data_IF_346657302001
#
_entry.id   IF_346657302001
#
_cell.length_a   1.000
_cell.length_b   1.000
_cell.length_c   1.000
_cell.angle_alpha   90.00
_cell.angle_beta   90.00
_cell.angle_gamma   90.00
#
_symmetry.space_group_name_H-M   'P 1'
#
loop_
_entity.id
_entity.type
_entity.pdbx_description
1 polymer ?
#
# COMPACT_ATOMS: atom_id res chain seq x y z
N UNK A 1 -12.71 2.57 10.22
CA UNK A 1 -12.18 1.67 10.59
C UNK A 1 -10.75 2.21 12.19
N UNK A 2 -11.28 2.49 13.07
CA UNK A 2 -10.49 2.46 14.04
C UNK A 2 -10.11 0.82 14.99
N UNK A 3 -9.12 0.17 14.27
CA UNK A 3 -8.76 -1.16 14.95
C UNK A 3 -8.01 -0.28 16.24
N UNK A 4 -8.93 -0.75 17.61
CA UNK A 4 -8.06 -0.12 18.88
C UNK A 4 -7.16 -1.36 18.80
N UNK A 5 -5.91 -1.50 18.42
CA UNK A 5 -4.73 -2.47 18.10
C UNK A 5 -3.68 -1.79 19.37
N UNK A 6 -3.66 -2.18 20.90
CA UNK A 6 -2.81 -1.56 21.62
C UNK A 6 -1.58 -1.72 20.73
N UNK A 7 -0.72 -0.90 20.93
CA UNK A 7 0.71 -0.29 20.42
C UNK A 7 1.56 -1.81 21.40
N UNK A 8 1.93 -2.92 20.10
CA UNK A 8 2.38 -4.45 20.66
C UNK A 8 1.63 -5.39 19.38
N UNK A 9 0.96 -5.25 19.63
CA UNK A 9 0.12 -6.57 18.36
C UNK A 9 -0.23 -6.73 17.10
N UNK A 10 -0.03 -7.77 16.19
CA UNK A 10 -0.67 -7.76 15.53
C UNK A 10 -1.66 -7.96 15.19
N UNK A 11 -2.78 -7.55 13.98
CA UNK A 11 -4.35 -7.10 14.05
C UNK A 11 -4.19 -7.92 12.75
N UNK A 12 -5.16 -8.71 12.59
CA UNK A 12 -5.64 -9.39 11.15
C UNK A 12 -7.24 -9.23 11.42
N UNK A 13 -7.85 -9.58 10.14
CA UNK A 13 -9.20 -9.54 10.55
C UNK A 13 -9.23 -10.95 8.64
N UNK A 14 -10.29 -11.60 9.38
CA UNK A 14 -11.07 -12.72 8.10
C UNK A 14 -12.18 -12.67 8.08
N UNK A 15 -12.76 -12.10 6.31
CA UNK A 15 -13.76 -11.77 6.18
C UNK A 15 -14.71 -12.74 4.71
N UNK A 16 -15.78 -13.82 5.18
CA UNK A 16 -16.18 -14.61 4.02
C UNK A 16 -17.10 -13.69 2.85
N UNK A 17 -16.93 -13.81 1.93
CA UNK A 17 -17.94 -13.72 0.88
C UNK A 17 -18.43 -15.48 -0.08
N UNK A 18 -19.18 -16.00 -0.20
CA UNK A 18 -19.14 -16.93 -1.08
C UNK A 18 -18.28 -17.46 -1.84
N UNK A 19 -17.62 -18.21 -1.84
CA UNK A 19 -16.22 -19.00 -2.05
C UNK A 19 -14.75 -18.21 -1.56
N UNK A 20 -14.49 -17.22 -1.52
CA UNK A 20 -13.91 -16.22 -0.92
C UNK A 20 -13.19 -16.09 0.29
N UNK A 21 -12.44 -16.00 0.95
CA UNK A 21 -12.23 -15.49 2.48
C UNK A 21 -10.64 -14.45 2.32
N UNK A 22 -10.79 -13.24 2.73
CA UNK A 22 -10.35 -12.36 3.14
C UNK A 22 -8.92 -12.02 4.18
N UNK A 23 -7.81 -12.07 4.04
CA UNK A 23 -6.93 -11.67 5.51
C UNK A 23 -6.50 -10.25 4.46
N UNK A 24 -6.62 -9.44 5.92
CA UNK A 24 -5.62 -8.22 6.07
C UNK A 24 -5.26 -8.19 7.20
N UNK A 25 -3.76 -8.05 7.22
CA UNK A 25 -2.66 -8.63 8.28
C UNK A 25 -1.93 -6.99 8.83
N UNK A 26 -2.15 -5.82 9.79
CA UNK A 26 -1.50 -5.14 9.95
C UNK A 26 0.00 -5.18 10.32
N UNK A 27 1.30 -5.40 9.97
CA UNK A 27 2.48 -4.99 10.55
C UNK A 27 2.39 -3.66 11.20
N UNK A 28 2.84 -3.32 12.80
CA UNK A 28 3.63 -2.47 13.41
C UNK A 28 4.87 -3.05 13.49
N UNK A 29 6.10 -2.18 12.97
CA UNK A 29 7.09 -2.26 13.45
C UNK A 29 7.64 -1.96 14.91
N UNK A 30 7.13 -2.47 15.73
CA UNK A 30 6.99 -2.93 17.44
C UNK A 30 8.99 -2.84 17.77
N UNK A 31 9.23 -1.84 17.88
CA UNK A 31 10.62 -1.83 18.80
C UNK A 31 10.00 -2.36 20.06
N UNK A 32 10.55 -3.25 20.18
CA UNK A 32 10.21 -3.93 21.72
C UNK A 32 10.59 -3.12 22.42
N UNK A 33 10.68 -2.40 23.54
CA UNK A 33 11.00 -1.60 24.80
C UNK A 33 12.17 -2.22 25.36
N UNK A 34 12.27 -3.56 25.10
CA UNK A 34 13.44 -4.40 25.68
C UNK A 34 14.75 -4.54 24.37
N UNK A 35 14.69 -4.20 23.72
CA UNK A 35 15.81 -3.91 22.25
C UNK A 35 16.39 -3.17 22.43
N UNK A 36 17.07 -3.02 23.82
CA UNK A 36 18.09 -1.66 23.81
C UNK A 36 18.97 -1.92 22.81
N UNK A 37 18.99 -1.38 21.55
CA UNK A 37 20.01 -1.11 20.11
C UNK A 37 21.55 -0.25 20.77
N UNK A 38 22.17 -0.91 21.26
CA UNK A 38 23.57 -0.38 21.32
C UNK A 38 24.02 -0.57 20.07
N UNK A 39 24.93 0.85 20.16
CA UNK A 39 25.52 0.98 18.72
C UNK A 39 26.47 0.56 18.28
N UNK A 40 26.32 -1.38 17.68
CA UNK A 40 27.15 -2.14 17.32
C UNK A 40 27.94 -1.33 15.99
N UNK A 41 28.87 -1.10 15.64
CA UNK A 41 30.12 -1.33 14.75
C UNK A 41 29.62 -1.01 12.73
N UNK A 42 30.41 -0.79 12.31
CA UNK A 42 30.13 -0.14 10.79
C UNK A 42 29.47 -1.27 10.16
N UNK A 43 28.47 -1.78 9.93
CA UNK A 43 27.89 -2.27 8.33
C UNK A 43 28.53 -0.94 7.81
N UNK A 44 28.45 -1.25 6.45
CA UNK A 44 28.91 -0.61 5.32
C UNK A 44 27.47 0.06 4.69
N UNK A 45 27.43 1.34 5.44
CA UNK A 45 26.18 1.80 5.59
C UNK A 45 25.60 2.33 4.10
N UNK A 46 24.14 1.32 3.57
CA UNK A 46 24.03 1.61 2.46
C UNK A 46 23.77 3.39 2.44
N UNK A 47 24.38 4.26 1.65
CA UNK A 47 24.84 5.27 1.82
C UNK A 47 23.27 6.12 1.26
N UNK A 48 23.00 7.07 1.86
CA UNK A 48 21.48 7.44 1.89
C UNK A 48 21.96 8.73 1.36
N UNK A 49 20.57 8.56 -0.22
CA UNK A 49 20.73 9.82 -0.71
C UNK A 49 19.22 10.83 -0.76
N UNK A 50 19.76 11.66 -0.34
CA UNK A 50 18.54 12.78 -0.50
C UNK A 50 18.26 13.43 -2.26
N UNK A 51 17.13 12.94 -2.61
CA UNK A 51 16.59 13.59 -4.06
C UNK A 51 15.63 14.58 -4.38
N UNK A 52 15.81 15.80 -4.37
CA UNK A 52 14.83 16.88 -4.21
C UNK A 52 15.03 17.24 -5.84
N UNK A 53 13.41 17.40 -6.38
CA UNK A 53 13.26 17.33 -7.83
C UNK A 53 11.98 18.45 -7.71
N UNK A 54 11.50 19.53 -8.55
CA UNK A 54 10.46 20.27 -8.83
C UNK A 54 9.66 20.33 -10.16
N UNK A 55 10.76 19.43 -11.03
CA UNK A 55 9.92 18.82 -12.45
C UNK A 55 9.95 17.61 -12.54
N UNK A 56 9.72 17.76 -14.19
CA UNK A 56 9.17 16.26 -14.21
C UNK A 56 11.03 15.80 -15.37
N UNK A 57 11.20 14.40 -15.53
CA UNK A 57 12.21 14.04 -16.02
C UNK A 57 11.82 12.44 -17.49
N UNK A 58 12.24 12.92 -18.21
CA UNK A 58 11.88 12.39 -20.02
C UNK A 58 12.37 11.35 -19.67
N UNK A 59 13.42 10.82 -19.17
CA UNK A 59 14.00 9.23 -19.34
C UNK A 59 13.95 8.38 -17.91
N UNK A 60 12.59 8.39 -17.22
CA UNK A 60 12.58 8.36 -15.97
C UNK A 60 12.61 6.84 -15.94
N UNK A 61 12.40 5.78 -16.78
CA UNK A 61 12.41 4.58 -17.02
C UNK A 61 13.72 4.16 -16.75
N UNK A 62 15.31 4.77 -18.11
CA UNK A 62 16.32 4.92 -17.58
C UNK A 62 16.71 4.88 -16.16
N UNK A 63 16.05 5.90 -15.85
CA UNK A 63 16.96 6.31 -14.16
C UNK A 63 16.18 5.58 -12.65
N UNK A 64 15.02 5.13 -13.25
CA UNK A 64 14.53 3.79 -12.27
C UNK A 64 15.32 2.18 -12.38
N UNK A 65 15.61 2.22 -13.88
CA UNK A 65 16.95 1.11 -13.91
C UNK A 65 18.02 1.49 -13.17
N UNK A 66 18.50 2.09 -13.25
CA UNK A 66 19.66 3.00 -12.96
C UNK A 66 19.86 2.26 -11.00
N UNK A 67 18.97 3.16 -10.65
CA UNK A 67 18.51 3.34 -9.02
C UNK A 67 18.20 1.76 -8.77
N UNK A 68 17.67 1.27 -9.44
CA UNK A 68 17.64 -0.25 -9.21
C UNK A 68 18.62 -1.38 -9.14
N UNK A 69 19.28 -1.06 -10.30
CA UNK A 69 20.93 -1.53 -10.36
C UNK A 69 22.08 -0.98 -8.77
N UNK A 70 21.69 -0.31 -8.54
CA UNK A 70 22.66 0.64 -7.47
C UNK A 70 21.54 0.21 -6.02
N UNK A 71 20.24 -0.36 -5.91
CA UNK A 71 19.95 -0.36 -4.73
C UNK A 71 20.31 -1.36 -3.70
N UNK A 72 21.80 -1.94 -4.08
CA UNK A 72 22.40 -3.00 -2.95
C UNK A 72 23.09 -1.35 -2.49
N UNK A 73 23.79 -1.07 -2.63
CA UNK A 73 24.78 -0.07 -1.82
C UNK A 73 24.01 1.33 -1.81
N UNK A 74 23.01 1.68 -1.92
CA UNK A 74 21.90 3.22 -1.70
C UNK A 74 21.19 2.89 -1.85
N UNK A 75 20.42 3.98 -0.85
CA UNK A 75 19.06 4.33 -0.42
C UNK A 75 18.85 5.62 -0.85
N UNK A 76 17.41 5.52 -1.89
CA UNK A 76 17.32 7.12 -1.33
C UNK A 76 15.76 7.49 -0.90
N UNK A 77 15.89 8.62 -1.11
CA UNK A 77 15.11 9.01 -0.20
C UNK A 77 14.60 10.40 -0.99
N UNK A 78 13.43 10.63 -1.96
CA UNK A 78 12.99 11.47 -3.12
C UNK A 78 11.91 12.52 -2.47
N UNK A 79 12.10 13.34 -2.23
CA UNK A 79 11.35 14.62 -2.52
C UNK A 79 10.86 15.37 -3.74
N UNK A 80 9.36 15.29 -4.15
CA UNK A 80 8.97 16.46 -4.83
C UNK A 80 8.22 17.55 -4.31
N UNK A 81 8.50 18.89 -5.10
CA UNK A 81 8.43 19.86 -4.75
C UNK A 81 7.31 20.69 -5.59
N UNK A 82 6.03 21.31 -5.40
CA UNK A 82 5.34 21.68 -6.21
C UNK A 82 4.40 20.77 -7.18
N UNK A 83 3.72 21.03 -7.76
CA UNK A 83 2.60 20.30 -8.37
C UNK A 83 3.62 19.83 -9.61
N UNK A 84 4.70 20.30 -10.37
CA UNK A 84 5.14 19.87 -11.38
C UNK A 84 5.91 19.05 -11.29
N UNK A 85 5.87 18.04 -10.25
CA UNK A 85 6.78 17.32 -9.94
C UNK A 85 6.35 15.96 -10.48
N UNK A 86 7.61 15.10 -11.03
CA UNK A 86 7.06 13.97 -11.28
C UNK A 86 6.66 12.56 -10.34
N UNK A 87 5.32 12.35 -9.97
CA UNK A 87 4.97 11.56 -9.34
C UNK A 87 5.58 9.49 -9.69
N UNK A 88 5.88 9.47 -10.78
CA UNK A 88 6.11 8.87 -10.83
C UNK A 88 7.55 8.35 -10.94
N UNK A 89 8.58 9.41 -11.12
CA UNK A 89 9.83 9.53 -10.73
C UNK A 89 10.12 9.12 -9.15
N UNK A 90 10.07 9.59 -8.55
CA UNK A 90 10.08 10.38 -7.47
C UNK A 90 9.41 9.17 -6.28
N UNK A 91 8.38 8.50 -6.23
CA UNK A 91 7.83 7.40 -5.97
C UNK A 91 8.53 6.38 -6.43
N UNK A 92 8.80 5.82 -7.42
CA UNK A 92 9.83 4.98 -8.31
C UNK A 92 10.85 5.02 -7.92
N UNK A 93 11.87 5.93 -7.65
CA UNK A 93 13.24 6.14 -6.98
C UNK A 93 13.12 5.77 -5.66
N UNK A 94 12.28 6.14 -5.10
CA UNK A 94 12.05 5.54 -3.49
C UNK A 94 11.80 4.16 -3.37
N UNK A 95 11.20 3.71 -4.16
CA UNK A 95 10.14 2.18 -4.08
C UNK A 95 11.34 1.31 -4.97
N UNK A 96 12.51 2.07 -5.83
CA UNK A 96 13.58 1.11 -6.43
C UNK A 96 14.74 0.78 -5.36
N UNK A 97 15.07 2.48 -4.35
CA UNK A 97 15.94 2.57 -3.37
C UNK A 97 15.73 1.73 -2.26
N UNK A 98 14.43 1.23 -2.30
CA UNK A 98 13.87 0.94 -0.30
C UNK A 98 13.59 2.18 0.46
N UNK A 99 13.67 3.33 0.11
CA UNK A 99 13.50 4.47 0.86
C UNK A 99 12.31 5.29 0.99
N UNK A 100 11.88 6.56 0.90
CA UNK A 100 10.84 6.52 1.30
C UNK A 100 10.71 8.64 0.46
N UNK A 101 9.28 8.66 -0.59
CA UNK A 101 9.31 9.40 -1.07
C UNK A 101 8.28 10.73 -0.12
N UNK A 102 8.45 11.62 -0.64
CA UNK A 102 7.32 12.79 0.10
C UNK A 102 7.30 13.81 -0.88
N UNK A 103 6.30 14.18 -0.85
CA UNK A 103 5.74 15.60 -1.75
C UNK A 103 5.53 16.35 -0.66
N UNK A 104 5.60 17.87 -1.23
CA UNK A 104 6.06 18.93 -0.44
C UNK A 104 4.94 20.02 -1.89
N UNK A 105 3.85 20.43 -1.25
CA UNK A 105 3.22 21.17 -2.30
C UNK A 105 2.06 22.36 -1.36
N UNK A 106 1.57 23.34 -2.54
CA UNK A 106 0.91 23.87 -1.60
C UNK A 106 1.26 24.85 -0.51
N UNK A 107 0.51 24.83 0.53
CA UNK A 107 1.03 24.98 2.14
C UNK A 107 2.15 24.39 3.10
N UNK A 108 2.70 23.63 2.27
CA UNK A 108 2.98 22.34 3.04
C UNK A 108 4.17 23.20 3.26
N UNK A 109 5.25 22.62 4.89
CA UNK A 109 6.59 23.19 5.25
C UNK A 109 7.25 22.02 4.96
N UNK A 110 8.65 22.41 4.16
CA UNK A 110 9.20 21.25 4.11
C UNK A 110 9.91 20.25 5.11
N UNK A 111 10.26 21.43 6.17
CA UNK A 111 11.27 21.25 7.21
C UNK A 111 10.80 19.98 8.35
N UNK A 112 9.34 19.57 8.37
CA UNK A 112 8.94 18.53 8.73
C UNK A 112 8.91 17.03 8.13
N UNK A 113 9.06 17.37 7.11
CA UNK A 113 9.06 16.19 5.83
C UNK A 113 10.28 15.74 5.62
N UNK A 114 11.56 16.60 5.48
CA UNK A 114 12.83 16.88 5.61
C UNK A 114 13.22 16.21 6.77
N UNK A 115 12.32 16.54 8.04
CA UNK A 115 13.10 15.88 9.44
C UNK A 115 12.53 14.38 9.33
N UNK A 116 11.81 13.80 8.86
CA UNK A 116 11.06 12.87 9.16
C UNK A 116 11.60 11.67 7.93
N UNK A 117 12.11 11.46 6.57
CA UNK A 117 12.55 10.90 6.19
C UNK A 117 14.10 11.06 6.87
N UNK A 118 15.08 11.87 7.18
CA UNK A 118 16.46 12.11 8.31
C UNK A 118 16.17 10.60 9.31
N UNK A 119 14.40 10.62 9.78
CA UNK A 119 14.82 9.91 11.18
C UNK A 119 15.10 8.65 10.62
N UNK A 120 14.09 8.46 9.19
CA UNK A 120 13.70 6.49 8.48
C UNK A 120 16.08 6.49 7.76
N UNK A 121 16.46 7.73 7.86
CA UNK A 121 17.66 7.26 7.13
C UNK A 121 18.49 7.05 8.28
N UNK A 122 18.63 7.46 9.50
CA UNK A 122 19.28 7.46 10.64
C UNK A 122 18.72 6.61 11.26
N UNK A 123 18.01 5.32 11.84
CA UNK A 123 17.37 4.51 11.86
C UNK A 123 17.75 3.25 11.70
N UNK A 124 17.71 1.88 12.36
CA UNK A 124 17.81 0.60 11.15
C UNK A 124 16.00 0.75 10.80
N UNK A 125 15.99 -0.08 9.95
CA UNK A 125 14.83 -0.23 8.95
C UNK A 125 15.29 -1.87 8.58
N UNK A 126 13.65 -2.29 9.08
CA UNK A 126 13.11 -3.54 8.87
C UNK A 126 13.42 -4.04 7.39
N UNK A 127 14.21 -5.10 7.02
CA UNK A 127 14.19 -5.23 5.70
C UNK A 127 13.89 -6.89 5.31
N UNK A 128 14.86 -7.46 3.59
CA UNK A 128 14.28 -8.72 3.85
C UNK A 128 12.88 -9.38 3.92
N UNK A 129 11.76 -8.65 3.78
CA UNK A 129 10.52 -9.20 4.59
C UNK A 129 9.95 -10.23 3.73
N UNK A 130 9.82 -11.40 3.73
CA UNK A 130 9.49 -12.49 3.43
C UNK A 130 8.51 -13.30 4.29
N UNK A 131 6.86 -13.31 3.62
CA UNK A 131 5.73 -13.45 4.49
C UNK A 131 5.41 -14.61 3.61
N UNK A 132 5.31 -16.57 4.52
CA UNK A 132 5.33 -17.65 4.66
C UNK A 132 3.30 -17.88 4.89
N UNK A 133 2.92 -18.19 4.17
CA UNK A 133 1.23 -18.76 4.24
C UNK A 133 1.27 -20.36 4.93
N UNK A 134 0.98 -20.74 5.61
CA UNK A 134 1.07 -21.90 6.70
C UNK A 134 -0.36 -22.23 6.41
N UNK A 135 -1.68 -22.83 5.69
CA UNK A 135 -2.59 -23.20 5.57
C UNK A 135 -3.08 -24.45 5.19
N UNK A 136 -3.94 -25.08 5.35
CA UNK A 136 -4.31 -26.25 5.05
C UNK A 136 -4.56 -26.53 3.66
N UNK A 137 -4.99 -28.05 3.14
CA UNK A 137 -4.40 -28.46 1.43
C UNK A 137 -5.02 -27.81 0.50
N UNK A 138 -6.36 -27.98 1.18
CA UNK A 138 -7.37 -27.72 0.50
C UNK A 138 -7.90 -26.32 0.33
N UNK A 139 -6.59 -25.29 0.76
CA UNK A 139 -7.34 -23.86 0.93
C UNK A 139 -5.61 -23.19 0.57
N UNK A 140 -6.06 -22.75 -0.81
CA UNK A 140 -4.74 -21.82 -1.66
C UNK A 140 -4.56 -20.45 -1.39
N UNK A 141 -3.52 -19.80 -1.06
CA UNK A 141 -3.86 -18.10 -0.89
C UNK A 141 -2.94 -17.84 -2.23
N UNK A 142 -4.14 -16.28 -2.37
CA UNK A 142 -3.36 -15.46 -3.86
C UNK A 142 -3.01 -13.88 -3.03
N UNK A 143 -1.79 -13.56 -2.75
CA UNK A 143 -1.46 -12.48 -3.05
C UNK A 143 -2.00 -11.58 -3.53
N UNK A 144 -2.66 -10.14 -2.85
CA UNK A 144 -3.21 -8.99 -3.87
C UNK A 144 -2.63 -8.03 -3.58
N UNK A 145 -1.59 -7.56 -2.44
CA UNK A 145 -1.00 -6.69 -2.08
C UNK A 145 0.45 -6.94 -2.38
N UNK A 146 1.38 -6.04 -3.32
CA UNK A 146 2.40 -5.83 -3.31
C UNK A 146 3.26 -6.10 -2.53
N UNK A 147 4.49 -6.85 -3.03
CA UNK A 147 5.44 -7.13 -1.68
C UNK A 147 6.51 -5.86 -0.91
N UNK A 148 6.50 -5.83 0.20
CA UNK A 148 6.79 -5.02 1.05
C UNK A 148 8.29 -5.14 1.39
N UNK A 149 9.36 -4.31 0.73
CA UNK A 149 11.08 -4.45 0.55
C UNK A 149 11.39 -3.63 2.21
N UNK A 150 11.16 -2.62 2.35
CA UNK A 150 11.43 -1.95 3.83
C UNK A 150 10.56 -1.27 4.36
N UNK A 151 10.49 -1.20 5.62
CA UNK A 151 9.84 -0.68 6.86
C UNK A 151 10.57 -0.26 7.48
N UNK A 152 10.24 1.01 7.88
CA UNK A 152 10.72 2.15 8.54
C UNK A 152 10.06 2.17 10.27
N UNK A 153 11.07 2.38 11.17
CA UNK A 153 10.28 2.76 12.80
C UNK A 153 9.33 3.45 12.55
N UNK A 154 8.15 3.52 13.39
CA UNK A 154 6.88 3.70 13.05
C UNK A 154 5.58 3.42 11.74
N UNK A 155 6.56 3.46 10.48
CA UNK A 155 5.71 2.95 9.41
C UNK A 155 4.77 1.52 10.03
N UNK A 156 3.60 1.37 9.18
CA UNK A 156 2.78 0.58 9.12
C UNK A 156 2.39 -0.12 8.01
N UNK A 157 2.68 -1.40 7.78
CA UNK A 157 2.30 -1.94 6.67
C UNK A 157 1.04 -2.64 6.13
N UNK A 158 0.50 -2.97 5.47
CA UNK A 158 -1.55 -3.56 5.47
C UNK A 158 -0.56 -4.80 4.24
N UNK A 159 -1.05 -6.12 4.52
CA UNK A 159 -0.85 -6.95 3.48
C UNK A 159 -2.22 -7.68 3.54
N UNK A 160 -3.01 -7.76 1.90
CA UNK A 160 -4.28 -8.59 1.64
C UNK A 160 -3.88 -9.69 1.03
N UNK A 161 -4.87 -10.74 1.44
CA UNK A 161 -4.05 -11.74 0.78
C UNK A 161 -5.97 -12.51 0.35
N UNK A 162 -6.10 -13.26 -0.40
CA UNK A 162 -7.46 -13.79 -1.10
C UNK A 162 -6.79 -15.74 -0.52
N UNK A 163 -7.82 -16.10 -0.22
CA UNK A 163 -7.97 -17.54 0.29
C UNK A 163 -8.71 -17.76 -0.66
N UNK A 164 -9.29 -19.53 -0.83
CA UNK A 164 -9.76 -19.80 -1.92
C UNK A 164 -9.80 -21.33 -1.24
N UNK A 165 -11.08 -22.03 -1.14
CA UNK A 165 -11.37 -23.52 -1.16
C UNK A 165 -12.33 -23.77 -0.04
N UNK A 166 -12.60 -24.87 0.08
CA UNK A 166 -13.28 -24.95 1.59
C UNK A 166 -12.93 -25.65 2.35
N UNK A 167 -12.45 -25.30 4.14
CA UNK A 167 -12.34 -25.85 4.59
C UNK A 167 -13.19 -26.54 5.65
N UNK A 168 -13.70 -27.78 6.16
CA UNK A 168 -14.43 -28.43 6.98
C UNK A 168 -14.28 -27.87 8.24
N UNK A 169 -15.01 -27.11 9.26
CA UNK A 169 -14.39 -26.82 10.67
C UNK A 169 -13.99 -26.12 11.09
N UNK A 170 -13.14 -25.62 12.33
CA UNK A 170 -12.65 -24.70 13.09
C UNK A 170 -10.57 -25.09 12.91
N UNK A 171 -10.62 -25.07 11.26
CA UNK A 171 -9.34 -25.24 11.57
C UNK A 171 -8.45 -23.86 11.39
N UNK A 172 -7.19 -23.72 11.65
CA UNK A 172 -6.55 -22.12 11.89
C UNK A 172 -5.34 -22.55 10.58
N UNK A 173 -5.31 -21.15 10.35
CA UNK A 173 -4.26 -20.73 9.01
C UNK A 173 -3.06 -19.94 10.31
N UNK A 174 -2.03 -20.21 9.75
CA UNK A 174 -0.94 -19.37 10.48
C UNK A 174 -0.32 -18.65 9.04
N UNK A 175 0.35 -16.96 9.42
CA UNK A 175 1.32 -16.26 8.75
C UNK A 175 2.44 -15.99 9.05
N UNK A 176 3.45 -16.46 8.82
CA UNK A 176 4.52 -16.48 9.30
C UNK A 176 5.36 -15.61 8.55
N UNK A 177 6.29 -14.50 9.56
CA UNK A 177 7.03 -12.91 8.70
C UNK A 177 8.31 -13.06 9.19
N UNK A 178 9.42 -13.46 8.10
CA UNK A 178 10.68 -13.45 8.36
C UNK A 178 11.48 -12.22 7.98
N UNK A 179 12.21 -11.47 8.74
CA UNK A 179 12.51 -10.38 8.08
C UNK A 179 13.96 -9.46 9.10
N UNK A 180 15.10 -9.00 8.16
CA UNK A 180 16.01 -8.76 9.35
C UNK A 180 16.00 -7.53 9.81
N UNK A 181 15.91 -7.12 10.61
CA UNK A 181 16.73 -5.88 11.83
C UNK A 181 18.01 -5.65 12.57
N UNK A 182 18.67 -4.76 11.75
CA UNK A 182 19.74 -4.60 12.55
C UNK A 182 20.76 -5.47 12.06
N UNK A 183 20.70 -6.30 11.34
CA UNK A 183 21.24 -7.59 10.75
C UNK A 183 20.83 -9.04 11.33
N UNK A 184 20.00 -8.54 12.55
CA UNK A 184 19.06 -9.82 13.00
C UNK A 184 18.17 -10.29 12.18
N UNK A 185 18.22 -11.86 12.04
CA UNK A 185 16.98 -12.40 11.52
C UNK A 185 15.96 -12.71 12.69
N UNK A 186 14.63 -12.60 11.99
CA UNK A 186 13.17 -12.57 13.29
C UNK A 186 12.52 -12.58 12.63
N UNK A 187 11.75 -13.88 13.26
CA UNK A 187 10.67 -14.12 12.54
C UNK A 187 9.27 -14.39 14.11
N UNK A 188 8.50 -13.58 13.43
CA UNK A 188 6.94 -13.58 13.83
C UNK A 188 5.89 -14.36 12.81
N UNK A 189 5.04 -15.03 13.96
CA UNK A 189 4.35 -16.48 13.71
C UNK A 189 3.02 -15.39 13.98
N UNK A 190 1.65 -15.74 13.38
CA UNK A 190 0.54 -15.09 13.42
C UNK A 190 -0.29 -15.92 12.91
N UNK A 191 -0.85 -17.07 14.02
CA UNK A 191 -1.95 -17.43 13.94
C UNK A 191 -3.51 -17.01 13.36
N UNK A 192 -4.83 -17.51 12.69
CA UNK A 192 -5.75 -16.70 12.22
C UNK A 192 -6.75 -18.22 12.18
N UNK A 193 -8.14 -17.87 12.69
CA UNK A 193 -9.29 -19.07 12.22
C UNK A 193 -9.12 -18.77 11.09
N UNK A 194 -9.60 -20.11 10.01
CA UNK A 194 -10.33 -19.84 9.18
C UNK A 194 -11.81 -19.60 9.00
N UNK A 195 -12.18 -20.00 10.46
CA UNK A 195 -14.38 -19.46 10.41
C UNK A 195 -14.05 -17.67 9.94
N UNK A 196 -15.06 -17.67 8.80
CA UNK A 196 -14.90 -16.70 8.80
C UNK A 196 -15.81 -15.63 9.95
N UNK A 197 -15.56 -14.86 9.93
CA UNK A 197 -16.16 -13.96 11.43
C UNK A 197 -17.62 -13.20 10.71
N UNK A 198 -18.67 -13.55 11.29
CA UNK A 198 -19.95 -12.90 11.10
C UNK A 198 -20.01 -11.94 11.27
N UNK A 199 -20.93 -11.13 9.96
CA UNK A 199 -20.79 -9.96 9.45
C UNK A 199 -19.56 -8.68 9.70
N UNK A 200 -18.96 -8.80 8.92
CA UNK A 200 -17.47 -7.75 8.71
C UNK A 200 -17.98 -7.10 7.17
N UNK A 201 -18.95 -7.40 6.70
CA UNK A 201 -19.58 -6.80 5.16
C UNK A 201 -17.98 -6.57 4.46
N UNK A 202 -18.69 -6.06 3.10
CA UNK A 202 -17.41 -6.03 2.37
C UNK A 202 -15.62 -5.09 2.21
N UNK A 203 -16.02 -4.74 3.81
CA UNK A 203 -15.25 -3.47 3.46
C UNK A 203 -13.68 -3.81 3.35
N UNK A 204 -13.22 -5.41 4.06
CA UNK A 204 -11.76 -5.82 4.15
C UNK A 204 -11.74 -5.75 2.00
N UNK A 205 -12.89 -6.83 1.57
CA UNK A 205 -12.78 -7.07 0.36
C UNK A 205 -12.53 -5.89 -0.51
N UNK A 206 -13.04 -5.27 -0.21
CA UNK A 206 -13.23 -3.93 -1.54
C UNK A 206 -12.10 -2.70 -0.75
N UNK A 207 -11.17 -3.09 0.16
CA UNK A 207 -9.83 -2.78 0.21
C UNK A 207 -8.75 -3.85 -0.68
N UNK A 208 -8.72 -5.55 -0.23
CA UNK A 208 -7.95 -6.08 -1.07
C UNK A 208 -8.26 -5.86 -2.54
N UNK A 209 -9.27 -5.26 -3.23
CA UNK A 209 -10.02 -5.43 -4.75
C UNK A 209 -9.10 -4.28 -4.61
N UNK A 210 -9.03 -2.85 -4.22
CA UNK A 210 -8.79 -1.45 -4.41
C UNK A 210 -7.08 -1.36 -4.45
N UNK A 211 -6.77 -2.43 -3.59
CA UNK A 211 -5.17 -2.71 -3.57
C UNK A 211 -4.55 -3.42 -4.60
N UNK A 212 -4.87 -4.61 -5.06
CA UNK A 212 -5.16 -5.49 -6.25
C UNK A 212 -4.86 -4.49 -7.96
N UNK A 213 -6.32 -3.46 -7.62
CA UNK A 213 -6.35 -2.78 -9.21
C UNK A 213 -5.19 -2.04 -9.32
N UNK A 214 -4.96 -0.83 -7.96
CA UNK A 214 -4.07 0.14 -8.06
C UNK A 214 -2.41 -0.81 -8.36
N UNK A 215 -2.58 -1.65 -8.10
CA UNK A 215 -1.34 -2.49 -8.93
C UNK A 215 -1.03 -3.00 -10.01
N UNK A 216 -2.28 -3.25 -10.10
CA UNK A 216 -1.89 -3.70 -12.17
C UNK A 216 -2.14 -2.04 -12.88
N UNK A 217 -3.22 -0.94 -12.48
CA UNK A 217 -3.04 0.00 -13.07
C UNK A 217 -1.64 0.57 -13.20
N UNK A 218 -0.70 0.48 -12.30
CA UNK A 218 1.02 1.04 -12.39
C UNK A 218 1.37 -0.42 -13.09
N UNK A 219 1.26 -1.49 -12.89
CA UNK A 219 2.45 -2.15 -14.11
C UNK A 219 1.22 -1.92 -15.63
N UNK A 220 0.27 -1.47 -15.54
CA UNK A 220 -0.18 -0.97 -16.91
C UNK A 220 0.74 0.16 -17.69
N UNK A 221 1.41 0.96 -16.90
CA UNK A 221 1.97 2.29 -16.81
C UNK A 221 3.28 2.36 -17.04
N UNK A 222 3.83 1.23 -16.51
CA UNK A 222 5.63 0.84 -16.93
C UNK A 222 5.78 -0.12 -18.15
N UNK A 223 4.75 -0.24 -18.47
CA UNK A 223 5.09 -1.37 -20.01
C UNK A 223 4.97 -0.44 -20.70
N UNK A 224 5.28 -0.15 -21.90
CA UNK A 224 5.66 0.76 -23.29
C UNK A 224 4.67 0.04 -24.11
N UNK A 225 3.50 -0.97 -24.06
CA UNK A 225 3.31 -1.96 -24.90
C UNK A 225 1.91 -2.57 -24.14
N UNK A 226 0.45 -2.46 -24.93
CA UNK A 226 -0.64 -3.32 -24.17
C UNK A 226 -0.17 -4.87 -24.15
N UNK A 227 -0.11 -5.50 -22.70
CA UNK A 227 -0.51 -6.59 -22.41
C UNK A 227 -1.97 -6.76 -22.29
N UNK A 228 -2.53 -6.80 -23.99
CA UNK A 228 -3.69 -7.63 -24.34
C UNK A 228 -4.10 -8.16 -23.17
N UNK A 229 -5.17 -8.04 -21.80
CA UNK A 229 -5.49 -8.11 -20.95
C UNK A 229 -5.49 -7.71 -19.13
N UNK A 230 -4.85 -6.83 -19.53
CA UNK A 230 -4.38 -6.04 -17.95
C UNK A 230 -5.75 -5.07 -17.60
N UNK A 231 -5.77 -4.64 -18.57
CA UNK A 231 -7.55 -3.73 -18.29
C UNK A 231 -8.37 -4.58 -18.71
N UNK A 232 -8.71 -5.37 -19.42
CA UNK A 232 -9.75 -6.44 -18.96
C UNK A 232 -10.11 -7.24 -17.45
N UNK A 233 -8.82 -7.23 -17.10
CA UNK A 233 -9.24 -7.87 -15.58
C UNK A 233 -9.05 -6.90 -14.63
N UNK A 234 -8.64 -5.54 -14.46
CA UNK A 234 -8.75 -4.05 -14.06
C UNK A 234 -10.56 -4.12 -14.02
N UNK A 235 -10.96 -4.49 -14.66
CA UNK A 235 -12.31 -3.67 -15.65
C UNK A 235 -13.52 -5.14 -14.84
N UNK A 236 -13.35 -6.13 -14.80
CA UNK A 236 -13.92 -6.85 -14.29
C UNK A 236 -13.55 -7.51 -12.42
N UNK A 237 -12.47 -6.83 -11.87
CA UNK A 237 -12.09 -6.78 -10.82
C UNK A 237 -12.86 -5.56 -10.27
N UNK A 238 -13.29 -4.23 -10.73
CA UNK A 238 -13.55 -3.26 -10.52
C UNK A 238 -15.52 -3.68 -10.10
N UNK A 239 -15.83 -3.68 -11.43
CA UNK A 239 -17.26 -4.82 -11.60
C UNK A 239 -17.87 -5.20 -10.16
N UNK A 240 -17.05 -6.50 -10.43
CA UNK A 240 -17.13 -7.25 -9.48
C UNK A 240 -17.01 -6.92 -7.61
N UNK A 241 -16.21 -6.23 -7.50
CA UNK A 241 -15.87 -5.70 -6.36
C UNK A 241 -16.81 -4.34 -6.26
N UNK A 242 -17.05 -3.83 -6.74
CA UNK A 242 -17.58 -2.78 -6.58
C UNK A 242 -16.60 -0.83 -6.18
N UNK A 243 -15.94 -1.44 -6.92
CA UNK A 243 -14.49 -0.39 -6.67
C UNK A 243 -13.98 0.49 -7.51
N UNK A 244 -14.13 1.76 -7.89
CA UNK A 244 -13.95 2.47 -9.20
C UNK A 244 -12.25 1.99 -9.45
N UNK A 245 -11.82 2.14 -10.99
CA UNK A 245 -10.48 1.98 -11.37
C UNK A 245 -10.36 3.10 -12.65
N UNK A 246 -9.27 3.25 -12.81
CA UNK A 246 -9.05 4.30 -14.03
C UNK A 246 -9.80 4.26 -15.37
N UNK A 247 -10.38 2.95 -15.62
CA UNK A 247 -10.98 2.72 -16.47
C UNK A 247 -12.81 2.35 -16.37
N UNK A 248 -13.26 2.65 -15.06
CA UNK A 248 -14.46 2.09 -14.73
C UNK A 248 -14.83 3.24 -14.04
N UNK A 249 -16.46 3.56 -13.89
CA UNK A 249 -16.98 5.03 -13.56
C UNK A 249 -18.37 4.92 -13.03
N UNK A 250 -18.68 5.32 -11.98
CA UNK A 250 -20.40 4.70 -11.43
C UNK A 250 -20.99 5.89 -11.91
N UNK A 251 -22.03 5.78 -12.48
CA UNK A 251 -22.76 6.55 -12.97
C UNK A 251 -24.79 6.81 -12.38
N UNK A 252 -25.23 7.79 -11.88
CA UNK A 252 -25.98 7.58 -11.37
C UNK A 252 -26.83 8.12 -12.73
N UNK A 253 -28.25 6.83 -12.37
CA UNK A 253 -28.96 7.50 -13.09
C UNK A 253 -30.67 7.73 -12.42
N UNK A 254 -31.21 9.23 -12.75
CA UNK A 254 -32.27 9.09 -12.17
C UNK A 254 -33.39 8.62 -13.25
N UNK A 255 -34.16 7.15 -12.62
CA UNK A 255 -35.70 7.53 -12.73
C UNK A 255 -36.94 7.51 -12.99
N UNK A 256 -36.75 9.40 -12.68
CA UNK A 256 -38.24 9.91 -12.90
C UNK A 256 -38.68 9.95 -14.05
N UNK A 257 -39.58 10.25 -14.29
CA UNK A 257 -40.60 10.86 -15.44
C UNK A 257 -39.05 10.80 -16.47
N UNK A 258 -39.10 10.72 -18.03
CA UNK A 258 -38.15 10.73 -18.59
C UNK A 258 -38.15 12.39 -19.34
N UNK A 259 -38.00 13.05 -18.73
CA UNK A 259 -37.93 14.89 -18.80
C UNK A 259 -36.18 14.78 -19.00
N UNK A 260 -36.08 15.23 -19.77
CA UNK A 260 -34.36 16.00 -20.13
C UNK A 260 -34.59 16.88 -18.49
N UNK A 261 -33.59 16.82 -17.32
CA UNK A 261 -33.37 17.69 -16.22
C UNK A 261 -33.04 19.04 -17.31
N UNK A 262 -33.68 19.89 -17.33
CA UNK A 262 -32.86 21.33 -17.21
C UNK A 262 -32.51 22.12 -16.30
N UNK A 263 -31.14 22.92 -16.44
CA UNK A 263 -30.65 22.66 -15.53
C UNK A 263 -28.99 23.30 -15.72
N UNK A 264 -28.11 24.04 -15.31
CA UNK A 264 -26.85 24.04 -15.47
C UNK A 264 -25.86 23.13 -14.43
N UNK A 265 -24.87 22.31 -15.07
CA UNK A 265 -24.43 21.59 -13.89
C UNK A 265 -23.65 22.04 -12.57
N UNK A 266 -23.99 22.29 -11.65
CA UNK A 266 -23.67 22.80 -10.73
C UNK A 266 -22.35 22.07 -9.94
N UNK A 267 -21.27 22.26 -10.25
CA UNK A 267 -20.22 21.36 -9.70
C UNK A 267 -20.04 21.42 -7.88
N UNK A 268 -20.81 20.86 -6.98
CA UNK A 268 -20.82 20.98 -5.90
C UNK A 268 -18.89 20.18 -5.33
N UNK A 269 -18.26 20.75 -4.55
CA UNK A 269 -17.42 20.27 -4.04
C UNK A 269 -18.08 19.77 -2.90
N UNK A 270 -18.18 18.29 -2.55
CA UNK A 270 -18.34 17.40 -1.44
C UNK A 270 -17.05 17.22 -0.59
N UNK A 271 -17.79 17.99 0.52
CA UNK A 271 -16.56 18.15 1.77
C UNK A 271 -16.30 16.89 2.35
N UNK A 272 -15.29 15.70 1.73
CA UNK A 272 -14.71 14.48 2.22
C UNK A 272 -14.78 14.55 4.11
N UNK A 273 -15.39 13.65 4.85
CA UNK A 273 -15.29 14.15 6.01
C UNK A 273 -13.62 13.86 6.70
N UNK A 274 -13.45 15.00 7.40
CA UNK A 274 -12.11 15.63 7.73
C UNK A 274 -11.39 14.74 9.09
N UNK A 275 -10.80 13.95 8.74
CA UNK A 275 -10.22 12.93 9.18
C UNK A 275 -8.92 13.67 9.96
N UNK A 276 -8.92 14.01 10.85
CA UNK A 276 -8.00 14.83 11.92
C UNK A 276 -6.38 14.65 11.29
N UNK A 277 -5.73 15.11 11.67
CA UNK A 277 -4.41 15.86 11.33
C UNK A 277 -3.40 15.04 10.45
N UNK A 278 -3.54 14.00 9.17
CA UNK A 278 -3.01 13.51 8.91
C UNK A 278 -3.29 13.81 6.85
N UNK A 279 -2.86 14.97 6.74
CA UNK A 279 -3.10 15.08 5.30
C UNK A 279 -3.43 14.43 4.29
N UNK A 280 -3.92 13.95 3.76
CA UNK A 280 -4.48 13.49 2.14
C UNK A 280 -6.07 14.28 2.01
N UNK A 281 -5.78 15.60 1.37
CA UNK A 281 -7.12 15.91 0.53
C UNK A 281 -6.90 15.03 -0.64
N UNK A 282 -7.47 13.94 -0.81
CA UNK A 282 -7.80 13.53 -2.22
C UNK A 282 -8.63 14.11 -2.84
N UNK A 283 -8.62 14.94 -3.72
CA UNK A 283 -9.77 15.46 -4.49
C UNK A 283 -9.98 14.49 -5.32
N UNK A 284 -11.25 13.44 -4.97
CA UNK A 284 -12.00 12.76 -5.57
C UNK A 284 -12.87 13.70 -6.80
N UNK A 285 -12.90 14.43 -7.43
CA UNK A 285 -13.86 15.13 -8.23
C UNK A 285 -14.97 13.86 -8.77
N UNK A 286 -15.65 13.83 -7.91
CA UNK A 286 -17.28 13.59 -7.64
C UNK A 286 -18.40 15.02 -8.76
N UNK A 287 -17.93 14.67 -10.61
CA UNK A 287 -18.92 15.32 -10.95
C UNK A 287 -20.53 14.41 -10.63
N UNK A 288 -21.85 15.86 -9.98
CA UNK A 288 -22.98 15.46 -10.16
C UNK A 288 -23.93 16.50 -10.87
#
# INVERSE_FOLDING_TARGET
>A
WHCPCPVGHWCHAVCPVEGFVLLAACFLSLCHPSVTLAPTAPCSPKHALFLFTDGEVRNTKEVLDLVKTNAGSHRCFSFGIGEGASTALISGVAKQAGGHAQFITGQDRMQPKVMQSLRFALQAAVVDISVKWNVPKEVSVTPLSPPIRVLFQGQRALLYAQLTGESSGDTEGSVTVKYSLAEQPVENQLSFSLKPAEDTGLTVHRLGARTLIRSLEVEEREQDGEKEGVKEKVVELSVQSGVSSAFTAFIAVHKGDEEALQGQLLRRQVPTPNCGPMGMADNSNCMY
#
